data_IF_786493341541
#
_entry.id   IF_786493341541
#
_cell.length_a   1.000
_cell.length_b   1.000
_cell.length_c   1.000
_cell.angle_alpha   90.00
_cell.angle_beta   90.00
_cell.angle_gamma   90.00
#
_symmetry.space_group_name_H-M   'P 1'
#
loop_
_entity.id
_entity.type
_entity.pdbx_description
1 polymer ?
#
# COMPACT_ATOMS: atom_id res chain seq x y z
N UNK A 1 -6.69 -24.02 -6.30
CA UNK A 1 -5.30 -23.31 -6.28
C UNK A 1 -6.02 -21.69 -7.81
N UNK A 2 -6.31 -21.16 -7.45
CA UNK A 2 -6.81 -19.96 -8.13
C UNK A 2 -5.81 -19.18 -8.50
N UNK A 3 -4.99 -18.83 -9.32
CA UNK A 3 -3.58 -17.52 -9.92
C UNK A 3 -4.15 -16.08 -10.27
N UNK A 4 -4.02 -15.78 -9.22
CA UNK A 4 -4.54 -14.49 -9.14
C UNK A 4 -3.72 -13.32 -10.51
N UNK A 5 -4.10 -13.51 -11.58
CA UNK A 5 -3.22 -12.81 -12.72
C UNK A 5 -4.03 -11.52 -12.49
N UNK A 6 -2.84 -10.70 -12.15
CA UNK A 6 -2.91 -9.32 -11.69
C UNK A 6 -2.80 -8.47 -13.17
N UNK A 7 -4.38 -8.16 -13.48
CA UNK A 7 -4.19 -7.39 -15.07
C UNK A 7 -3.09 -6.38 -15.35
N UNK A 8 -2.69 -6.24 -16.30
CA UNK A 8 -1.88 -5.26 -16.35
C UNK A 8 -2.83 -3.80 -17.26
N UNK A 9 -3.21 -2.76 -16.60
CA UNK A 9 -3.94 -1.83 -16.81
C UNK A 9 -3.20 -0.72 -18.08
N UNK A 10 -3.12 -1.41 -18.92
CA UNK A 10 -2.64 -0.21 -20.40
C UNK A 10 -3.99 0.64 -20.20
N UNK A 11 -3.54 1.81 -20.41
CA UNK A 11 -4.33 3.25 -20.38
C UNK A 11 -3.92 3.85 -21.56
N UNK A 12 -4.26 3.71 -22.88
CA UNK A 12 -4.42 4.36 -24.01
C UNK A 12 -4.96 5.30 -24.05
N UNK A 13 -4.04 6.73 -24.11
CA UNK A 13 -4.50 7.73 -24.42
C UNK A 13 -3.46 8.61 -25.19
N UNK A 14 -3.41 8.96 -26.87
CA UNK A 14 -3.38 9.74 -27.93
C UNK A 14 -1.88 10.23 -27.55
N UNK A 15 -1.59 10.48 -28.78
CA UNK A 15 -0.61 10.64 -29.94
C UNK A 15 0.97 12.20 -29.43
N UNK A 16 0.81 11.77 -27.76
CA UNK A 16 1.46 12.76 -27.37
C UNK A 16 2.73 11.64 -26.99
N UNK A 17 4.15 11.80 -27.14
CA UNK A 17 5.18 10.77 -26.84
C UNK A 17 5.16 11.02 -25.40
N UNK A 18 4.51 10.69 -24.39
CA UNK A 18 3.98 10.63 -23.30
C UNK A 18 4.80 9.48 -22.87
N UNK A 19 6.12 9.61 -21.95
CA UNK A 19 6.98 8.46 -21.16
C UNK A 19 5.90 7.61 -20.49
N UNK A 20 5.90 5.76 -21.09
CA UNK A 20 4.50 5.48 -20.57
C UNK A 20 5.38 4.86 -19.17
N UNK A 21 4.59 4.76 -17.92
CA UNK A 21 4.54 4.50 -16.52
C UNK A 21 3.72 3.47 -16.45
N UNK A 22 4.94 2.52 -15.34
CA UNK A 22 4.62 1.24 -15.14
C UNK A 22 4.53 1.47 -13.65
N UNK A 23 3.86 0.59 -12.81
CA UNK A 23 3.87 0.43 -11.80
C UNK A 23 3.82 -1.45 -11.12
N UNK A 24 4.77 -1.27 -10.39
CA UNK A 24 4.75 -2.94 -9.65
C UNK A 24 4.59 -3.04 -8.59
N UNK A 25 3.28 -3.75 -8.01
CA UNK A 25 3.11 -3.66 -6.19
C UNK A 25 3.45 -5.52 -5.71
N UNK A 26 3.96 -5.34 -4.73
CA UNK A 26 4.05 -6.45 -3.87
C UNK A 26 3.28 -6.17 -2.39
N UNK A 27 2.62 -7.54 -1.82
CA UNK A 27 2.43 -7.14 -0.45
C UNK A 27 3.53 -7.99 0.55
N UNK A 28 3.63 -7.06 1.39
CA UNK A 28 4.27 -8.01 2.68
C UNK A 28 3.97 -7.99 3.84
N UNK A 29 3.50 -9.27 4.32
CA UNK A 29 3.05 -9.55 5.83
C UNK A 29 4.00 -9.61 6.96
N UNK A 30 3.23 -8.82 7.93
CA UNK A 30 3.94 -9.13 9.33
C UNK A 30 2.83 -9.48 10.05
N UNK A 31 3.30 -10.55 11.09
CA UNK A 31 2.60 -10.85 12.67
C UNK A 31 1.47 -9.45 13.09
N UNK A 32 1.01 -10.26 13.80
CA UNK A 32 -0.04 -9.35 14.84
C UNK A 32 0.82 -8.28 15.55
N UNK A 33 0.58 -7.27 15.60
CA UNK A 33 0.99 -6.51 16.85
C UNK A 33 2.72 -6.37 15.85
N UNK A 34 3.62 -6.93 15.27
CA UNK A 34 4.78 -7.23 15.19
C UNK A 34 4.88 -6.36 13.84
N UNK A 35 6.03 -5.62 14.22
CA UNK A 35 7.03 -5.06 12.73
C UNK A 35 8.18 -5.79 12.61
N UNK A 36 8.64 -6.88 12.89
CA UNK A 36 9.91 -7.85 12.60
C UNK A 36 9.28 -8.57 10.94
N UNK A 37 10.21 -7.99 9.81
CA UNK A 37 10.20 -9.05 8.99
C UNK A 37 10.61 -10.00 8.85
N UNK A 38 9.60 -11.04 9.05
CA UNK A 38 9.97 -12.34 8.87
C UNK A 38 9.85 -13.27 7.30
N UNK A 39 11.02 -13.17 6.57
CA UNK A 39 10.61 -13.56 5.57
C UNK A 39 10.13 -15.22 5.08
N UNK A 40 10.22 -16.09 6.32
CA UNK A 40 9.74 -16.92 6.18
C UNK A 40 7.72 -17.17 6.36
N UNK A 41 7.33 -15.75 7.03
CA UNK A 41 5.65 -15.63 6.97
C UNK A 41 5.04 -14.99 5.76
N UNK A 42 4.25 -16.35 5.56
CA UNK A 42 3.00 -16.07 4.61
C UNK A 42 3.72 -16.74 3.60
N UNK A 43 3.53 -15.67 2.61
CA UNK A 43 4.14 -15.40 0.88
C UNK A 43 5.54 -14.61 0.84
N UNK A 44 6.01 -13.95 2.39
CA UNK A 44 6.81 -12.91 1.97
C UNK A 44 8.36 -13.18 1.28
N UNK A 45 8.52 -14.84 1.37
CA UNK A 45 9.41 -15.18 0.66
C UNK A 45 9.79 -14.89 -1.07
N UNK A 46 8.25 -15.38 -1.35
CA UNK A 46 8.21 -14.80 -3.16
C UNK A 46 7.88 -13.59 -3.29
N UNK A 47 7.43 -12.56 -2.08
CA UNK A 47 6.93 -11.22 -2.70
C UNK A 47 8.25 -10.71 -2.40
N UNK A 48 9.27 -10.47 -1.71
CA UNK A 48 10.67 -10.26 -1.53
C UNK A 48 11.48 -10.58 -2.66
N UNK A 49 11.66 -11.61 -2.90
CA UNK A 49 12.43 -11.92 -4.44
C UNK A 49 12.09 -11.75 -5.33
N UNK A 50 10.65 -11.37 -5.64
CA UNK A 50 10.06 -11.10 -6.97
C UNK A 50 10.39 -9.24 -6.80
N UNK A 51 10.40 -8.79 -5.91
CA UNK A 51 10.79 -6.77 -6.21
C UNK A 51 12.14 -6.86 -6.06
N UNK A 52 13.15 -7.43 -5.47
CA UNK A 52 14.49 -7.27 -5.48
C UNK A 52 14.91 -7.64 -6.61
N UNK A 53 14.57 -8.99 -7.24
CA UNK A 53 14.30 -9.65 -8.73
C UNK A 53 13.94 -7.87 -9.84
N UNK A 54 12.69 -7.62 -9.43
CA UNK A 54 12.24 -6.66 -10.28
C UNK A 54 13.11 -5.23 -10.80
N UNK A 55 13.63 -4.97 -9.38
CA UNK A 55 14.46 -3.90 -9.25
C UNK A 55 16.00 -3.86 -9.75
N UNK A 56 16.41 -5.30 -9.20
CA UNK A 56 17.29 -5.47 -10.14
C UNK A 56 17.70 -5.63 -11.82
N UNK A 57 16.29 -5.82 -12.41
CA UNK A 57 15.89 -6.18 -13.71
C UNK A 57 15.84 -4.66 -14.15
N UNK A 58 15.30 -3.67 -13.69
CA UNK A 58 15.15 -2.79 -14.00
C UNK A 58 16.19 -1.65 -13.67
N UNK A 59 16.98 -1.84 -12.89
CA UNK A 59 18.15 -1.48 -12.76
C UNK A 59 19.40 -1.73 -14.25
N UNK A 60 19.12 -2.49 -14.56
CA UNK A 60 20.25 -3.77 -15.65
C UNK A 60 19.54 -2.90 -17.19
N UNK A 61 18.14 -2.58 -17.16
CA UNK A 61 17.55 -2.49 -18.41
C UNK A 61 17.96 -0.61 -18.75
N UNK A 62 18.99 -0.46 -19.75
CA UNK A 62 19.10 0.84 -19.96
C UNK A 62 17.92 1.98 -21.19
N UNK A 63 16.86 1.11 -20.81
CA UNK A 63 15.61 1.86 -21.60
C UNK A 63 14.67 2.09 -20.62
N UNK A 64 14.71 1.69 -19.42
CA UNK A 64 13.70 2.11 -18.05
C UNK A 64 14.53 3.25 -17.11
N UNK A 65 13.50 4.00 -16.56
CA UNK A 65 14.21 4.45 -15.55
C UNK A 65 12.85 4.01 -14.54
N UNK A 66 13.57 3.90 -13.49
CA UNK A 66 13.63 4.11 -11.64
C UNK A 66 13.18 5.31 -11.13
N UNK A 67 11.81 5.56 -10.91
CA UNK A 67 11.55 7.13 -10.86
C UNK A 67 11.02 7.25 -9.29
N UNK A 68 10.30 5.66 -8.66
CA UNK A 68 9.87 5.82 -7.30
C UNK A 68 9.89 4.37 -7.08
N UNK A 69 10.43 4.39 -5.81
CA UNK A 69 10.10 3.37 -4.68
C UNK A 69 9.58 3.60 -2.80
N UNK A 70 8.13 3.13 -3.04
CA UNK A 70 7.15 3.42 -2.10
C UNK A 70 6.84 2.26 -1.11
N UNK A 71 7.56 2.58 0.32
CA UNK A 71 7.32 1.42 1.53
C UNK A 71 6.24 1.61 1.96
N UNK A 72 5.01 1.46 2.39
CA UNK A 72 3.41 1.61 2.61
C UNK A 72 3.59 0.47 3.76
N UNK A 73 3.76 0.65 5.27
CA UNK A 73 3.42 -0.32 6.22
C UNK A 73 2.00 -0.31 6.32
N UNK A 74 1.72 -0.82 7.31
CA UNK A 74 0.17 -0.71 7.38
C UNK A 74 -0.24 -1.30 8.71
N UNK A 75 -0.86 -0.90 9.71
CA UNK A 75 -1.32 -1.38 10.82
C UNK A 75 -2.97 -1.46 11.20
N UNK A 76 -3.63 -2.29 11.73
CA UNK A 76 -5.26 -2.94 11.50
C UNK A 76 -5.71 -2.21 12.58
N UNK A 77 -6.45 -0.83 12.14
CA UNK A 77 -7.48 -0.15 12.81
C UNK A 77 -8.04 -0.86 13.96
N UNK A 78 -7.87 -1.72 14.49
CA UNK A 78 -8.14 -2.62 15.82
C UNK A 78 -7.14 -1.82 17.02
N UNK A 79 -5.79 -1.71 16.88
CA UNK A 79 -4.86 -1.25 17.51
C UNK A 79 -4.97 0.67 17.89
N UNK A 80 -4.25 0.53 18.77
CA UNK A 80 -4.61 1.99 19.55
C UNK A 80 -3.79 2.90 18.56
N UNK A 81 -4.09 4.57 18.36
CA UNK A 81 -3.51 5.30 17.31
C UNK A 81 -1.97 5.41 17.16
N UNK A 82 -0.98 5.59 18.49
CA UNK A 82 0.24 5.97 18.80
C UNK A 82 0.88 4.36 18.79
N UNK A 83 0.00 3.43 18.65
CA UNK A 83 0.51 2.13 18.77
C UNK A 83 1.05 1.31 17.02
N UNK A 84 -0.27 2.38 16.13
CA UNK A 84 -0.36 1.69 14.91
C UNK A 84 0.51 2.37 14.21
N UNK A 85 0.86 3.86 14.85
CA UNK A 85 1.69 5.27 13.78
C UNK A 85 3.06 4.00 14.05
N UNK A 86 3.37 3.61 15.31
CA UNK A 86 5.02 3.41 15.47
C UNK A 86 5.08 1.65 14.78
N UNK A 87 3.80 1.01 14.69
CA UNK A 87 3.92 -0.31 13.77
C UNK A 87 3.89 0.03 12.19
N UNK A 88 3.47 1.02 11.86
CA UNK A 88 4.12 1.55 10.57
C UNK A 88 4.93 2.35 9.88
N UNK A 89 5.29 3.17 10.59
CA UNK A 89 6.90 3.19 11.06
C UNK A 89 7.87 2.49 10.41
N UNK A 90 8.16 1.73 11.79
CA UNK A 90 8.74 0.42 11.45
C UNK A 90 8.34 -1.13 10.87
N UNK A 91 7.41 -1.02 10.16
CA UNK A 91 7.10 -2.09 8.93
C UNK A 91 7.62 -0.99 7.68
N UNK A 92 7.40 -0.32 7.53
CA UNK A 92 7.95 0.81 6.35
C UNK A 92 9.78 0.43 6.24
N UNK A 93 9.98 0.79 7.39
CA UNK A 93 11.88 1.02 7.55
C UNK A 93 12.75 -0.26 7.50
N UNK A 94 11.82 -1.43 8.35
CA UNK A 94 12.24 -2.78 7.98
C UNK A 94 12.25 -3.59 6.77
N UNK A 95 11.09 -3.10 5.74
CA UNK A 95 10.82 -3.31 4.40
C UNK A 95 11.88 -2.31 3.48
N UNK A 96 12.13 -1.31 3.38
CA UNK A 96 13.28 -0.57 3.21
C UNK A 96 14.46 -1.07 3.40
N UNK A 97 15.06 -1.23 4.92
CA UNK A 97 15.96 -1.91 5.77
C UNK A 97 16.08 -3.22 4.07
N UNK A 98 15.58 -4.09 4.48
CA UNK A 98 15.87 -4.95 3.59
C UNK A 98 15.56 -4.91 1.89
N UNK A 99 15.06 -4.34 1.53
CA UNK A 99 15.25 -3.78 -0.08
C UNK A 99 16.80 -3.18 -0.37
N UNK A 100 17.34 -2.27 0.42
CA UNK A 100 18.47 -1.61 0.51
C UNK A 100 19.27 -2.72 0.57
N UNK A 101 19.38 -3.39 1.50
CA UNK A 101 20.74 -4.34 1.70
C UNK A 101 21.00 -5.41 0.71
N UNK A 102 20.18 -5.42 -0.46
CA UNK A 102 20.03 -6.32 -1.97
C UNK A 102 20.42 -5.40 -3.32
N UNK A 103 19.53 -4.29 -3.12
CA UNK A 103 19.51 -3.74 -4.34
C UNK A 103 20.20 -1.89 -4.00
N UNK A 104 20.74 -1.54 -4.28
CA UNK A 104 21.35 0.47 -4.35
C UNK A 104 20.07 1.09 -4.90
N UNK A 105 19.69 1.71 -3.71
CA UNK A 105 18.65 2.78 -4.00
C UNK A 105 18.83 4.46 -3.80
N UNK A 106 18.72 5.35 -4.98
CA UNK A 106 18.90 6.33 -4.05
C UNK A 106 18.40 6.97 -3.22
N UNK A 107 18.25 7.87 -2.65
CA UNK A 107 17.13 8.29 -1.40
C UNK A 107 16.22 9.42 -2.00
N UNK A 108 16.67 10.09 -2.86
CA UNK A 108 15.67 10.74 -3.70
C UNK A 108 14.74 10.08 -4.63
N UNK A 109 14.33 8.87 -4.55
CA UNK A 109 13.44 8.21 -5.38
C UNK A 109 12.99 6.98 -4.44
N UNK A 110 13.20 7.27 -2.74
CA UNK A 110 12.37 6.40 -1.55
C UNK A 110 11.77 7.18 -0.86
N UNK A 111 10.68 6.71 -0.78
CA UNK A 111 9.55 7.38 0.32
C UNK A 111 8.57 6.39 0.74
N UNK A 112 8.19 6.84 1.61
CA UNK A 112 7.08 6.11 3.29
C UNK A 112 5.75 6.81 2.81
N UNK A 113 4.67 6.28 2.99
CA UNK A 113 3.37 6.28 2.88
C UNK A 113 3.00 6.44 4.22
N UNK A 114 2.21 6.86 4.47
CA UNK A 114 1.36 7.24 6.01
C UNK A 114 0.20 6.48 5.85
N UNK A 115 -0.34 5.90 7.25
CA UNK A 115 -1.22 4.75 7.40
C UNK A 115 -2.37 5.04 6.81
N UNK A 116 -3.03 5.91 6.20
CA UNK A 116 -4.29 6.48 5.94
C UNK A 116 -5.01 5.31 4.48
N UNK A 117 -3.94 4.41 3.75
CA UNK A 117 -3.87 3.66 3.11
C UNK A 117 -4.77 2.05 3.65
N UNK A 118 -5.39 2.25 4.96
CA UNK A 118 -5.70 1.06 5.49
C UNK A 118 -7.64 1.18 5.74
N UNK A 119 -7.71 2.58 5.88
CA UNK A 119 -9.03 2.42 5.68
C UNK A 119 -9.67 2.44 4.07
N UNK A 120 -8.84 2.94 3.18
CA UNK A 120 -9.41 2.92 1.78
C UNK A 120 -9.69 1.71 1.55
N UNK A 121 -8.63 0.80 2.04
CA UNK A 121 -8.55 -0.82 1.42
C UNK A 121 -9.97 -1.37 2.42
N UNK A 122 -10.19 -1.24 3.34
CA UNK A 122 -11.49 -1.69 4.47
C UNK A 122 -12.53 -1.00 3.65
N UNK A 123 -12.77 0.19 3.01
CA UNK A 123 -13.77 0.42 2.49
C UNK A 123 -13.83 -0.08 1.16
N UNK A 124 -12.94 -0.37 0.26
CA UNK A 124 -12.82 -1.77 -0.70
C UNK A 124 -13.85 -2.80 -0.43
N UNK A 125 -13.09 -3.80 0.47
CA UNK A 125 -14.03 -4.59 1.05
C UNK A 125 -15.49 -4.31 1.77
N UNK A 126 -15.52 -2.97 2.41
CA UNK A 126 -17.22 -2.70 2.50
C UNK A 126 -17.65 -3.00 1.06
N UNK A 127 -17.35 -1.85 0.12
CA UNK A 127 -18.03 -1.50 -1.20
C UNK A 127 -18.20 -2.77 -1.99
N UNK A 128 -17.77 -4.07 -1.70
CA UNK A 128 -17.60 -5.51 -2.55
C UNK A 128 -18.45 -6.07 -1.63
N UNK A 129 -18.70 -5.71 -0.94
CA UNK A 129 -19.92 -6.57 0.18
C UNK A 129 -21.09 -6.76 0.41
N UNK A 130 -22.40 -7.49 0.62
CA UNK A 130 -23.31 -7.29 1.07
C UNK A 130 -23.76 -6.68 2.38
N UNK A 131 -22.85 -6.16 3.45
CA UNK A 131 -22.84 -6.28 4.52
C UNK A 131 -23.93 -5.04 5.18
N UNK A 132 -24.94 -5.53 6.28
CA UNK A 132 -25.14 -4.19 6.57
C UNK A 132 -24.96 -3.03 7.06
N UNK A 133 -25.70 -1.88 6.28
CA UNK A 133 -25.33 -0.35 6.57
C UNK A 133 -24.31 -0.20 6.55
N UNK A 134 -23.54 -0.56 5.08
CA UNK A 134 -22.37 -0.67 3.99
C UNK A 134 -22.39 0.92 3.84
N UNK A 135 -23.34 1.97 3.59
CA UNK A 135 -23.12 2.90 2.88
C UNK A 135 -23.11 3.88 4.48
N UNK A 136 -23.29 3.37 5.70
CA UNK A 136 -23.29 4.43 6.73
C UNK A 136 -21.72 4.13 7.05
N UNK A 137 -21.44 2.57 6.96
CA UNK A 137 -19.72 2.24 7.10
C UNK A 137 -18.87 2.89 6.15
N UNK A 138 -19.35 3.33 4.90
CA UNK A 138 -18.56 3.85 3.75
C UNK A 138 -18.67 5.47 3.50
N UNK A 139 -19.15 6.31 4.83
CA UNK A 139 -19.51 7.12 4.74
C UNK A 139 -18.62 7.69 5.89
N UNK A 140 -18.59 7.07 7.24
CA UNK A 140 -17.62 7.03 7.96
C UNK A 140 -16.21 6.90 7.72
N UNK A 141 -15.86 5.81 6.86
CA UNK A 141 -14.55 5.62 6.33
C UNK A 141 -14.05 6.98 5.27
N UNK A 142 -14.88 6.86 4.42
CA UNK A 142 -14.44 8.35 3.48
C UNK A 142 -14.53 9.71 3.78
N UNK A 143 -15.87 10.32 4.25
CA UNK A 143 -16.14 11.49 5.04
C UNK A 143 -16.11 12.09 6.18
N UNK A 144 -15.47 11.08 7.00
CA UNK A 144 -15.66 11.33 7.99
C UNK A 144 -13.61 11.88 9.04
N UNK A 145 -13.50 12.43 9.51
CA UNK A 145 -12.16 12.87 10.41
C UNK A 145 -11.73 11.54 11.01
N UNK A 146 -10.47 11.37 10.35
CA UNK A 146 -9.65 10.04 11.51
C UNK A 146 -9.63 10.16 12.76
N UNK A 147 -9.29 11.58 13.05
CA UNK A 147 -9.00 12.14 14.32
C UNK A 147 -9.69 13.44 14.59
N UNK A 148 -10.85 13.26 16.34
CA UNK A 148 -11.29 14.90 16.32
C UNK A 148 -10.46 14.88 17.32
N UNK A 149 -9.78 16.57 17.19
CA UNK A 149 -9.60 17.20 18.97
C UNK A 149 -9.97 18.18 19.60
N UNK A 150 -9.98 18.37 20.10
CA UNK A 150 -10.75 19.55 20.86
C UNK A 150 -9.82 20.89 21.19
N UNK A 151 -10.11 21.79 21.42
CA UNK A 151 -9.23 23.04 21.27
C UNK A 151 -7.87 23.10 22.25
N UNK A 152 -7.98 21.99 23.41
CA UNK A 152 -6.50 21.92 24.27
C UNK A 152 -5.95 20.89 23.14
N UNK A 153 -5.73 20.14 22.03
CA UNK A 153 -5.23 19.11 21.56
C UNK A 153 -5.73 17.69 22.21
N UNK A 154 -6.87 17.58 23.01
CA UNK A 154 -7.37 16.65 23.53
C UNK A 154 -8.12 15.66 22.24
N UNK A 155 -7.73 13.94 22.38
CA UNK A 155 -8.06 13.24 21.32
C UNK A 155 -9.60 13.00 21.84
N UNK A 156 -10.76 13.99 21.23
CA UNK A 156 -12.30 13.55 21.80
C UNK A 156 -13.26 12.57 21.26
N UNK A 157 -12.72 12.30 19.86
CA UNK A 157 -13.65 11.08 19.11
C UNK A 157 -12.60 10.68 17.81
N UNK A 158 -12.85 9.67 17.11
CA UNK A 158 -12.02 8.93 16.10
C UNK A 158 -13.11 8.18 15.21
N UNK A 159 -12.46 8.37 14.23
CA UNK A 159 -13.36 7.24 13.09
C UNK A 159 -13.88 5.80 13.24
N UNK A 160 -12.47 5.52 14.19
CA UNK A 160 -12.70 3.84 14.90
C UNK A 160 -14.04 3.91 15.96
N UNK A 161 -13.85 4.63 16.47
CA UNK A 161 -15.07 4.61 17.57
C UNK A 161 -16.31 4.78 17.17
N UNK A 162 -16.75 5.80 16.39
CA UNK A 162 -17.75 5.95 15.06
C UNK A 162 -18.15 4.43 14.78
N UNK A 163 -17.12 4.15 14.35
CA UNK A 163 -17.43 2.81 13.57
C UNK A 163 -17.95 1.63 14.50
N UNK A 164 -16.87 1.52 15.55
CA UNK A 164 -17.50 0.68 16.86
C UNK A 164 -18.72 1.02 18.15
N UNK A 165 -19.20 2.42 17.34
CA UNK A 165 -20.79 2.61 18.33
C UNK A 165 -21.58 2.73 17.24
N UNK A 166 -21.34 2.48 15.94
CA UNK A 166 -22.60 2.16 14.62
C UNK A 166 -23.62 0.96 15.01
N UNK A 167 -24.58 0.73 14.79
CA UNK A 167 -25.33 -0.24 15.68
C UNK A 167 -24.98 -0.53 16.59
N UNK A 168 -24.76 -0.58 18.03
CA UNK A 168 -24.50 -1.26 19.34
C UNK A 168 -23.60 -2.16 18.92
N UNK A 169 -22.28 -1.85 17.90
CA UNK A 169 -21.19 -2.33 17.79
C UNK A 169 -21.43 -3.36 17.09
N UNK A 170 -21.80 -3.65 16.23
CA UNK A 170 -22.35 -5.14 15.44
C UNK A 170 -21.73 -4.73 14.29
N UNK A 171 -21.77 -3.69 13.70
CA UNK A 171 -21.01 -3.08 12.32
C UNK A 171 -19.64 -3.72 12.63
N UNK A 172 -19.26 -3.21 13.67
CA UNK A 172 -18.18 -3.33 13.84
C UNK A 172 -17.19 -5.23 13.79
N UNK A 173 -18.14 -5.26 14.68
CA UNK A 173 -17.84 -6.67 14.95
C UNK A 173 -17.88 -7.96 13.48
N UNK A 174 -19.02 -7.21 12.76
CA UNK A 174 -18.79 -7.57 11.08
C UNK A 174 -17.69 -8.05 10.29
N UNK A 175 -17.34 -6.47 10.56
CA UNK A 175 -15.98 -6.28 9.78
C UNK A 175 -14.91 -6.48 10.64
N UNK A 176 -14.63 -6.94 12.05
CA UNK A 176 -13.75 -7.72 12.40
C UNK A 176 -13.37 -9.00 12.14
N UNK A 177 -14.41 -9.72 11.68
CA UNK A 177 -14.75 -11.19 11.40
C UNK A 177 -14.85 -11.57 9.78
N UNK A 178 -15.10 -10.40 9.11
CA UNK A 178 -15.31 -10.81 7.23
C UNK A 178 -13.77 -9.33 7.02
N UNK A 179 -13.55 -8.88 7.32
CA UNK A 179 -12.73 -7.58 6.12
C UNK A 179 -11.43 -7.14 6.73
N UNK A 180 -11.15 -7.08 8.80
CA UNK A 180 -10.32 -7.31 9.33
C UNK A 180 -9.18 -8.33 8.59
N UNK A 181 -9.35 -9.74 9.01
CA UNK A 181 -8.13 -10.64 8.73
C UNK A 181 -7.47 -10.49 7.04
N UNK A 182 -7.92 -9.93 6.64
CA UNK A 182 -7.55 -9.47 5.21
C UNK A 182 -7.11 -8.11 5.08
N UNK A 183 -7.13 -7.42 6.10
CA UNK A 183 -6.16 -6.20 6.39
C UNK A 183 -5.44 -6.08 7.25
N UNK A 184 -5.46 -7.06 8.29
CA UNK A 184 -4.08 -6.99 9.19
C UNK A 184 -2.30 -6.95 8.80
N UNK A 185 -2.52 -7.60 7.51
CA UNK A 185 -1.13 -8.00 7.19
C UNK A 185 -0.36 -7.52 6.17
N UNK A 186 -0.64 -6.48 5.38
CA UNK A 186 -0.76 -6.17 4.32
C UNK A 186 0.01 -4.58 4.21
N UNK A 187 1.22 -4.75 4.79
CA UNK A 187 2.56 -3.74 4.09
C UNK A 187 2.83 -4.12 2.21
N UNK A 188 2.86 -2.81 2.01
CA UNK A 188 3.00 -2.78 0.17
C UNK A 188 4.31 -2.32 0.04
N UNK A 189 5.04 -2.59 -1.38
CA UNK A 189 6.13 -1.77 -1.65
C UNK A 189 5.91 -1.71 -3.25
N UNK A 190 5.38 -0.45 -3.30
CA UNK A 190 5.15 -0.12 -4.85
C UNK A 190 6.65 0.58 -5.73
N UNK A 191 6.84 0.20 -6.93
CA UNK A 191 7.55 0.46 -7.67
C UNK A 191 7.23 1.15 -8.83
N UNK A 192 7.46 2.32 -9.19
CA UNK A 192 7.13 2.89 -10.40
C UNK A 192 8.35 3.76 -11.09
N UNK A 193 8.14 2.81 -12.58
CA UNK A 193 9.46 3.00 -13.62
C UNK A 193 8.33 3.85 -14.92
N UNK A 194 9.50 4.37 -15.66
CA UNK A 194 9.31 5.07 -16.63
C UNK A 194 9.86 4.25 -18.15
N UNK A 195 9.43 4.46 -19.32
CA UNK A 195 10.02 3.70 -20.26
C UNK A 195 10.84 5.27 -20.94
N UNK A 196 12.25 5.16 -20.86
CA UNK A 196 13.00 6.24 -21.64
C UNK A 196 12.48 6.24 -23.50
N UNK A 197 12.31 7.59 -23.66
CA UNK A 197 11.86 7.77 -25.08
C UNK A 197 13.13 7.40 -25.84
N UNK A 198 12.39 6.27 -26.67
CA UNK A 198 13.53 5.79 -28.14
C UNK A 198 13.92 7.50 -29.19
N UNK A 199 15.24 7.28 -28.59
CA UNK A 199 15.72 8.63 -29.41
C UNK A 199 15.75 7.50 -30.96
N UNK A 200 15.21 8.47 -31.58
CA UNK A 200 15.24 7.12 -33.45
C UNK A 200 16.64 8.48 -33.98
N UNK A 201 17.78 7.76 -34.01
CA UNK A 201 18.43 8.32 -34.45
C UNK A 201 18.32 8.88 -36.25
N UNK A 202 17.79 9.87 -36.15
CA UNK A 202 17.52 10.74 -37.85
C UNK A 202 18.72 10.67 -38.64
N UNK A 203 19.89 9.81 -38.62
CA UNK A 203 21.04 10.13 -39.26
C UNK A 203 21.44 9.14 -40.14
N UNK A 204 20.63 9.12 -41.12
CA UNK A 204 20.83 8.73 -42.92
C UNK A 204 19.98 9.18 -43.72
N UNK A 205 20.28 10.40 -44.55
CA UNK A 205 20.18 10.66 -45.68
C UNK A 205 21.00 11.64 -45.63
N UNK A 206 22.05 11.56 -46.59
CA UNK A 206 22.76 11.98 -47.63
C UNK A 206 23.97 11.16 -48.33
#
# INVERSE_FOLDING_TARGET
MKRLVFALLILFCGNDMSAQTYTKEVCVRFPVASSVLNPNFGDNAASLAEIVKFLTDVQKDSTLKLTSVKFCGSASPEGGPLLNQRLTERRCANMERYVRERVQLPDAIVSKCECSEMWQKLAYFVEKSDMPYRDEVLHQIRETEEFTYNSKGVLVDSRKKRLMDLNYGRTWNYMLREFFPAVRNASLISVYIEQKPTVVDNQKAE
#
